data_IF_154140846723
#
_entry.id   IF_154140846723
#
_cell.length_a   1.000
_cell.length_b   1.000
_cell.length_c   1.000
_cell.angle_alpha   90.00
_cell.angle_beta   90.00
_cell.angle_gamma   90.00
#
_symmetry.space_group_name_H-M   'P 1'
#
loop_
_entity.id
_entity.type
_entity.pdbx_description
1 polymer ?
#
# COMPACT_ATOMS: atom_id res chain seq x y z
N UNK A 1 -15.07 9.39 -8.46
CA UNK A 1 -13.67 8.77 -8.41
C UNK A 1 -12.44 9.27 -7.99
N UNK A 2 -11.98 10.42 -7.34
CA UNK A 2 -11.40 10.69 -5.71
C UNK A 2 -11.63 10.14 -4.65
N UNK A 3 -12.73 9.81 -4.20
CA UNK A 3 -13.38 9.58 -2.79
C UNK A 3 -13.08 7.97 -3.23
N UNK A 4 -13.65 7.39 -3.85
CA UNK A 4 -13.34 5.50 -3.61
C UNK A 4 -11.34 5.77 -4.01
N UNK A 5 -10.95 6.55 -4.98
CA UNK A 5 -9.58 6.00 -4.86
C UNK A 5 -9.01 6.40 -2.72
N UNK A 6 -9.26 6.86 -2.42
CA UNK A 6 -8.68 7.18 -0.96
C UNK A 6 -9.06 5.41 -0.28
N UNK A 7 -9.61 4.64 -0.68
CA UNK A 7 -10.23 3.30 -0.10
C UNK A 7 -8.16 2.29 -0.19
N UNK A 8 -7.72 2.49 -1.41
CA UNK A 8 -7.07 1.81 -1.35
C UNK A 8 -6.06 1.95 -0.34
N UNK A 9 -5.37 3.51 -0.62
CA UNK A 9 -4.50 3.41 0.87
C UNK A 9 -4.36 3.14 2.26
N UNK A 10 -5.66 3.25 2.46
CA UNK A 10 -6.35 2.73 3.60
C UNK A 10 -6.47 1.52 4.55
N UNK A 11 -6.74 0.57 3.30
CA UNK A 11 -6.65 -0.74 3.01
C UNK A 11 -4.95 -1.49 3.13
N UNK A 12 -4.78 -0.66 2.60
CA UNK A 12 -3.12 -1.07 2.35
C UNK A 12 -2.45 -0.96 3.83
N UNK A 13 -2.81 0.32 4.21
CA UNK A 13 -2.38 0.56 5.90
C UNK A 13 -2.88 -0.30 6.81
N UNK A 14 -4.39 -1.05 7.15
CA UNK A 14 -4.86 -1.91 7.81
C UNK A 14 -4.49 -3.16 7.68
N UNK A 15 -3.44 -4.04 6.18
CA UNK A 15 -3.59 -4.76 6.23
C UNK A 15 -1.88 -4.79 6.83
N UNK A 16 -1.01 -3.83 6.56
CA UNK A 16 0.20 -3.49 7.23
C UNK A 16 -0.14 -3.70 8.85
N UNK A 17 -0.91 -2.99 9.59
CA UNK A 17 -0.92 -2.71 10.72
C UNK A 17 -1.52 -3.92 11.11
N UNK A 18 -2.40 -4.79 10.39
CA UNK A 18 -3.04 -6.18 10.72
C UNK A 18 -1.86 -7.14 11.09
N UNK A 19 -1.05 -7.35 9.74
CA UNK A 19 0.15 -8.32 9.66
C UNK A 19 1.19 -7.72 11.19
N UNK A 20 1.41 -6.65 11.01
CA UNK A 20 2.55 -6.39 12.31
C UNK A 20 2.07 -6.46 13.56
N UNK A 21 0.72 -6.26 13.90
CA UNK A 21 0.22 -6.29 15.86
C UNK A 21 -0.74 -7.44 16.05
N UNK A 22 -1.43 -8.12 14.72
CA UNK A 22 -2.07 -9.61 14.97
C UNK A 22 -1.69 -10.70 14.41
N UNK A 23 -1.21 -10.88 13.43
CA UNK A 23 -0.59 -12.04 12.42
C UNK A 23 0.90 -12.54 13.18
N UNK A 24 2.26 -11.78 13.37
CA UNK A 24 3.30 -11.51 13.02
C UNK A 24 3.24 -11.18 14.18
N UNK A 25 2.35 -10.88 15.41
CA UNK A 25 3.26 -10.02 16.31
C UNK A 25 3.79 -10.45 17.52
N UNK A 26 4.60 -12.05 17.55
CA UNK A 26 5.15 -12.69 18.72
C UNK A 26 6.20 -12.70 18.12
N UNK A 27 6.68 -13.03 16.53
CA UNK A 27 7.30 -12.98 16.01
C UNK A 27 8.31 -11.11 15.82
N UNK A 28 7.49 -10.60 15.47
CA UNK A 28 7.96 -9.12 15.45
C UNK A 28 8.65 -8.47 16.79
N UNK A 29 7.55 -8.92 17.77
CA UNK A 29 8.14 -8.89 19.24
C UNK A 29 9.11 -9.21 19.59
N UNK A 30 9.68 -10.76 19.22
CA UNK A 30 10.87 -11.05 19.24
C UNK A 30 11.84 -10.50 19.19
N UNK A 31 12.15 -9.54 17.44
CA UNK A 31 12.90 -9.09 16.83
C UNK A 31 13.87 -7.74 18.32
N UNK A 32 15.27 -8.06 17.64
CA UNK A 32 16.03 -6.98 18.29
C UNK A 32 15.72 -5.72 17.63
N UNK A 33 16.10 -4.49 18.00
CA UNK A 33 15.41 -3.46 17.57
C UNK A 33 16.40 -2.85 15.78
N UNK A 34 17.25 -3.46 16.00
CA UNK A 34 17.84 -3.43 14.51
C UNK A 34 17.00 -4.15 13.39
N UNK A 35 17.21 -5.83 13.45
CA UNK A 35 16.16 -6.72 12.85
C UNK A 35 14.85 -6.12 12.69
N UNK A 36 14.15 -5.62 13.67
CA UNK A 36 12.71 -4.49 13.84
C UNK A 36 12.77 -3.67 12.74
N UNK A 37 13.43 -2.71 13.24
CA UNK A 37 13.70 -1.37 11.83
C UNK A 37 14.17 -1.58 10.68
N UNK A 38 14.90 -2.52 10.29
CA UNK A 38 14.95 -2.72 8.70
C UNK A 38 14.06 -3.39 8.28
N UNK A 39 12.91 -4.36 8.91
CA UNK A 39 11.63 -5.08 8.75
C UNK A 39 10.87 -3.52 8.54
N UNK A 40 10.54 -3.15 9.50
CA UNK A 40 9.61 -1.64 9.07
C UNK A 40 10.18 -0.97 7.89
N UNK A 41 11.60 -0.80 7.28
CA UNK A 41 11.73 0.36 6.51
C UNK A 41 11.15 -0.80 5.17
N UNK A 42 11.66 -2.03 5.03
CA UNK A 42 11.25 -2.59 3.84
C UNK A 42 9.75 -2.68 3.98
N UNK A 43 8.60 -3.02 4.91
CA UNK A 43 7.42 -3.22 4.64
C UNK A 43 6.79 -1.36 4.45
N UNK A 44 7.36 -0.36 4.79
CA UNK A 44 7.39 0.80 4.53
C UNK A 44 7.46 0.66 3.16
N UNK A 45 8.56 0.75 2.28
CA UNK A 45 8.68 1.13 0.91
C UNK A 45 7.57 -0.02 0.27
N UNK A 46 7.12 -1.03 0.67
CA UNK A 46 6.37 -2.34 -0.11
C UNK A 46 4.89 -1.26 -0.01
N UNK A 47 4.54 -0.65 1.35
CA UNK A 47 3.65 0.11 1.58
C UNK A 47 3.45 1.50 0.62
N UNK A 48 3.84 1.90 -0.05
CA UNK A 48 4.43 2.98 -0.73
C UNK A 48 4.23 2.32 -2.00
N UNK A 49 5.08 1.44 -2.89
CA UNK A 49 4.76 0.65 -4.02
C UNK A 49 3.40 0.94 -4.19
N UNK A 50 2.55 -0.36 -3.62
CA UNK A 50 1.80 -0.96 -3.56
C UNK A 50 0.44 -0.10 -3.66
N UNK A 51 0.55 1.20 -3.04
CA UNK A 51 -0.54 2.33 -3.04
C UNK A 51 -0.13 3.20 -4.54
N UNK A 52 1.32 3.48 -4.67
CA UNK A 52 1.89 3.92 -5.75
C UNK A 52 1.45 3.68 -7.41
N UNK A 53 1.64 2.56 -7.43
CA UNK A 53 1.64 1.69 -9.03
C UNK A 53 0.37 1.03 -9.16
N UNK A 54 -0.54 0.95 -8.40
CA UNK A 54 -2.30 0.31 -8.61
C UNK A 54 -2.89 1.93 -9.36
N UNK A 55 -2.62 2.91 -7.77
CA UNK A 55 -2.88 4.15 -8.63
C UNK A 55 -2.35 4.67 -9.71
N UNK A 56 -1.42 5.02 -9.74
CA UNK A 56 -1.06 5.63 -11.76
C UNK A 56 -1.45 4.23 -12.64
N UNK A 57 -1.43 3.40 -12.55
CA UNK A 57 -2.09 2.44 -13.06
C UNK A 57 -3.89 2.83 -13.81
N UNK A 58 -4.35 3.00 -12.77
CA UNK A 58 -5.75 3.37 -12.85
C UNK A 58 -6.02 4.70 -13.33
N UNK A 59 -5.00 5.47 -12.87
CA UNK A 59 -5.27 7.31 -13.57
C UNK A 59 -4.95 6.62 -15.29
N UNK A 60 -3.86 6.06 -15.65
CA UNK A 60 -3.49 5.86 -16.68
C UNK A 60 -4.76 5.22 -17.81
N UNK A 61 -5.77 4.11 -17.63
CA UNK A 61 -6.53 3.80 -17.80
C UNK A 61 -7.53 4.89 -17.89
N UNK A 62 -7.99 5.40 -17.04
CA UNK A 62 -9.13 6.73 -16.98
C UNK A 62 -8.83 7.50 -17.87
N UNK A 63 -7.70 8.17 -17.86
CA UNK A 63 -7.24 8.94 -18.97
C UNK A 63 -7.46 8.54 -20.37
N UNK A 64 -7.04 7.17 -20.61
CA UNK A 64 -7.19 6.58 -22.10
C UNK A 64 -8.46 6.39 -22.49
N UNK A 65 -9.17 6.03 -21.82
CA UNK A 65 -10.66 5.86 -21.70
C UNK A 65 -11.44 7.07 -22.35
N UNK A 66 -11.13 8.14 -21.00
CA UNK A 66 -11.83 9.57 -21.54
C UNK A 66 -10.79 10.35 -22.95
N UNK A 67 -10.15 9.36 -23.29
CA UNK A 67 -9.16 10.46 -24.69
C UNK A 67 -9.72 9.35 -25.86
N UNK A 68 -10.51 7.91 -25.90
CA UNK A 68 -11.41 7.48 -26.95
C UNK A 68 -12.39 7.48 -27.01
N UNK A 69 -13.34 8.51 -25.78
CA UNK A 69 -14.54 9.17 -26.35
C UNK A 69 -14.70 10.13 -27.05
N UNK A 70 -13.58 11.12 -27.06
CA UNK A 70 -13.55 12.38 -27.96
C UNK A 70 -13.27 11.88 -29.48
N UNK A 71 -12.59 10.52 -29.66
CA UNK A 71 -12.79 10.83 -31.33
C UNK A 71 -13.70 9.77 -31.88
#
# INVERSE_FOLDING_TARGET
VELAMREVPEKVKEIRSFALNEVFATEVNALDANSRMVLEKVIDYMEKKYIKVPMVMAKDILVKTNSSDLN
#
